data_IF_690198451554
#
_entry.id   IF_690198451554
#
_cell.length_a   1.000
_cell.length_b   1.000
_cell.length_c   1.000
_cell.angle_alpha   90.00
_cell.angle_beta   90.00
_cell.angle_gamma   90.00
#
_symmetry.space_group_name_H-M   'P 1'
#
loop_
_entity.id
_entity.type
_entity.pdbx_description
1 polymer ?
#
# COMPACT_ATOMS: atom_id res chain seq x y z
N UNK A 1 -5.46 46.31 57.13
CA UNK A 1 -5.97 45.07 56.88
C UNK A 1 -6.76 44.50 56.13
N UNK A 2 -7.83 44.70 56.47
CA UNK A 2 -9.24 44.52 55.66
C UNK A 2 -8.64 44.58 53.76
N UNK A 3 -8.79 45.67 53.46
CA UNK A 3 -8.26 45.56 51.90
C UNK A 3 -7.06 44.54 51.54
N UNK A 4 -6.27 44.14 52.07
CA UNK A 4 -5.39 43.50 51.65
C UNK A 4 -5.91 41.91 51.45
N UNK A 5 -6.55 41.77 52.37
CA UNK A 5 -7.11 40.56 52.26
C UNK A 5 -8.36 40.19 51.43
N UNK A 6 -8.94 41.36 50.86
CA UNK A 6 -9.88 41.34 49.71
C UNK A 6 -9.03 41.27 48.57
N UNK A 7 -8.21 41.72 48.03
CA UNK A 7 -7.19 41.89 47.04
C UNK A 7 -6.42 40.24 47.04
N UNK A 8 -6.30 39.54 48.06
CA UNK A 8 -5.63 38.45 47.81
C UNK A 8 -6.26 37.84 47.88
N UNK A 9 -7.64 37.12 48.21
CA UNK A 9 -8.67 36.26 47.88
C UNK A 9 -9.54 36.43 46.77
N UNK A 10 -9.35 37.90 46.21
CA UNK A 10 -9.64 38.05 44.32
C UNK A 10 -8.52 37.20 43.54
N UNK A 11 -7.41 37.26 43.96
CA UNK A 11 -6.46 36.40 42.72
C UNK A 11 -6.18 35.16 42.95
N UNK A 12 -6.25 34.82 44.25
CA UNK A 12 -6.58 33.71 44.32
C UNK A 12 -7.87 32.67 43.61
N UNK A 13 -9.14 33.40 43.92
CA UNK A 13 -9.82 32.84 42.87
C UNK A 13 -9.70 33.37 41.30
N UNK A 14 -9.57 34.15 41.05
CA UNK A 14 -8.85 34.38 39.51
C UNK A 14 -7.65 33.24 39.21
N UNK A 15 -6.91 33.22 40.01
CA UNK A 15 -5.83 32.10 39.85
C UNK A 15 -7.07 30.37 39.38
N UNK A 16 -7.98 30.45 40.44
CA UNK A 16 -8.32 28.74 40.30
C UNK A 16 -9.37 29.05 39.38
N UNK A 17 -9.97 29.88 39.02
CA UNK A 17 -11.01 30.18 37.76
C UNK A 17 -9.98 29.81 36.42
N UNK A 18 -8.80 30.22 36.52
CA UNK A 18 -8.08 30.30 35.20
C UNK A 18 -7.68 28.57 35.16
N UNK A 19 -7.07 28.15 36.06
CA UNK A 19 -6.30 26.42 36.33
C UNK A 19 -8.07 25.90 35.79
N UNK A 20 -9.32 25.75 36.60
CA UNK A 20 -10.42 25.51 35.88
C UNK A 20 -10.83 25.54 34.29
N UNK A 21 -10.14 26.51 33.83
CA UNK A 21 -10.68 26.69 32.16
C UNK A 21 -9.79 25.91 31.62
N UNK A 22 -8.12 26.24 32.01
CA UNK A 22 -7.62 25.57 31.02
C UNK A 22 -7.48 23.56 31.20
N UNK A 23 -7.82 23.14 32.63
CA UNK A 23 -7.88 22.16 32.16
C UNK A 23 -9.60 21.47 32.04
N UNK A 24 -10.20 22.36 31.62
CA UNK A 24 -11.49 22.07 30.26
C UNK A 24 -10.67 22.23 29.10
N UNK A 25 -9.96 23.20 28.84
CA UNK A 25 -9.86 22.73 27.16
C UNK A 25 -8.77 22.04 27.00
N UNK A 26 -7.99 21.50 27.79
CA UNK A 26 -7.39 19.96 27.79
C UNK A 26 -8.44 19.10 28.17
N UNK A 27 -9.09 19.15 28.38
CA UNK A 27 -10.28 17.39 28.53
C UNK A 27 -10.98 18.01 26.94
N UNK A 28 -11.07 19.20 26.21
CA UNK A 28 -11.68 18.79 25.16
C UNK A 28 -11.07 18.52 24.10
N UNK A 29 -10.02 19.00 24.29
CA UNK A 29 -8.75 18.75 23.30
C UNK A 29 -8.64 17.39 23.08
N UNK A 30 -8.13 16.63 24.24
CA UNK A 30 -8.33 15.41 24.54
C UNK A 30 -9.82 14.40 23.97
N UNK A 31 -11.17 14.63 24.35
CA UNK A 31 -11.85 14.30 23.79
C UNK A 31 -11.97 14.34 22.11
N UNK A 32 -11.74 15.91 21.65
CA UNK A 32 -11.72 15.71 20.27
C UNK A 32 -10.42 14.61 19.52
N UNK A 33 -9.24 14.52 20.00
CA UNK A 33 -8.31 13.89 19.76
C UNK A 33 -9.11 12.36 19.92
N UNK A 34 -9.69 11.67 20.76
CA UNK A 34 -10.32 10.71 20.97
C UNK A 34 -11.11 10.57 19.81
N UNK A 35 -11.95 11.32 19.46
CA UNK A 35 -13.48 11.08 18.21
C UNK A 35 -12.33 10.88 17.08
N UNK A 36 -11.56 11.56 16.95
CA UNK A 36 -10.80 11.56 15.88
C UNK A 36 -10.43 10.34 15.55
N UNK A 37 -9.22 9.41 16.42
CA UNK A 37 -9.12 8.49 16.69
C UNK A 37 -10.72 7.50 16.36
N UNK A 38 -11.53 6.98 16.99
CA UNK A 38 -12.44 6.42 16.72
C UNK A 38 -13.01 6.49 15.07
N UNK A 39 -13.12 7.54 14.83
CA UNK A 39 -13.22 7.91 13.07
C UNK A 39 -12.11 7.32 12.18
N UNK A 40 -11.18 7.20 12.65
CA UNK A 40 -10.12 6.55 11.64
C UNK A 40 -10.28 5.11 11.89
N UNK A 41 -10.29 4.87 12.84
CA UNK A 41 -10.48 3.18 13.27
C UNK A 41 -11.93 2.63 12.40
N UNK A 42 -12.58 3.47 12.68
CA UNK A 42 -14.16 2.81 11.64
C UNK A 42 -14.07 2.72 10.15
N UNK A 43 -13.16 3.72 9.74
CA UNK A 43 -12.88 4.12 8.19
C UNK A 43 -11.85 3.18 7.63
N UNK A 44 -11.16 2.74 8.22
CA UNK A 44 -10.27 1.88 8.31
C UNK A 44 -10.44 0.45 8.38
N UNK A 45 -11.79 0.12 9.35
CA UNK A 45 -12.15 -1.33 9.56
C UNK A 45 -13.57 -1.12 8.27
N UNK A 46 -13.93 -0.12 7.89
CA UNK A 46 -14.85 -0.61 6.72
C UNK A 46 -13.98 -0.89 5.12
N UNK A 47 -12.26 -1.20 5.34
CA UNK A 47 -11.65 -1.23 3.99
C UNK A 47 -11.64 -2.68 4.01
N UNK A 48 -11.69 -2.93 5.83
CA UNK A 48 -11.55 -4.58 5.96
C UNK A 48 -12.40 -5.51 5.62
N UNK A 49 -13.85 -4.73 5.57
CA UNK A 49 -14.71 -5.58 5.96
C UNK A 49 -15.16 -5.50 4.24
N UNK A 50 -15.06 -4.37 3.41
CA UNK A 50 -15.39 -4.35 2.22
C UNK A 50 -14.19 -5.72 1.61
N UNK A 51 -12.96 -5.76 1.85
CA UNK A 51 -12.15 -6.84 1.83
C UNK A 51 -12.72 -8.17 1.80
N UNK A 52 -13.12 -8.49 3.35
CA UNK A 52 -13.91 -9.52 3.72
C UNK A 52 -14.84 -10.01 2.97
N UNK A 53 -16.32 -9.03 2.54
CA UNK A 53 -17.00 -9.45 1.68
C UNK A 53 -16.56 -10.07 0.04
N UNK A 54 -15.74 -9.41 -0.36
CA UNK A 54 -15.02 -9.51 -1.37
C UNK A 54 -14.61 -11.05 -1.60
N UNK A 55 -13.74 -11.41 -0.64
CA UNK A 55 -13.29 -12.65 -0.60
C UNK A 55 -14.37 -13.25 0.05
N UNK A 56 -15.23 -13.55 0.33
CA UNK A 56 -15.75 -13.97 0.89
C UNK A 56 -17.09 -14.59 -0.20
N UNK A 57 -16.94 -13.90 -1.07
CA UNK A 57 -17.54 -14.69 -2.50
C UNK A 57 -17.16 -14.86 -3.64
N UNK A 58 -16.70 -16.43 -3.55
CA UNK A 58 -15.51 -16.55 -4.78
C UNK A 58 -16.37 -16.61 -6.00
N UNK A 59 -17.39 -16.89 -6.09
CA UNK A 59 -18.00 -17.18 -7.48
C UNK A 59 -17.99 -15.53 -8.50
N UNK A 60 -17.61 -14.23 -7.59
CA UNK A 60 -17.55 -13.19 -8.34
C UNK A 60 -16.80 -12.65 -8.52
N UNK A 61 -15.03 -13.26 -7.63
CA UNK A 61 -13.56 -13.65 -8.09
C UNK A 61 -13.39 -14.09 -9.57
N UNK A 62 -13.46 -12.63 -10.79
CA UNK A 62 -13.05 -13.17 -11.76
C UNK A 62 -11.92 -14.10 -12.27
N UNK A 63 -11.69 -14.88 -13.07
CA UNK A 63 -10.57 -15.80 -13.45
C UNK A 63 -10.77 -17.30 -13.04
N UNK A 64 -10.17 -18.32 -13.49
CA UNK A 64 -9.88 -19.50 -13.16
C UNK A 64 -9.76 -19.59 -11.59
N UNK A 65 -9.55 -20.94 -11.07
CA UNK A 65 -9.43 -21.26 -9.92
C UNK A 65 -7.93 -20.71 -9.46
N UNK A 66 -6.83 -21.34 -10.69
CA UNK A 66 -5.69 -21.08 -10.91
C UNK A 66 -4.93 -19.66 -10.57
N UNK A 67 -6.05 -18.79 -11.09
CA UNK A 67 -5.59 -17.27 -11.75
C UNK A 67 -6.38 -16.21 -10.85
N UNK A 68 -7.52 -16.31 -10.01
CA UNK A 68 -8.41 -15.60 -8.99
C UNK A 68 -7.61 -14.70 -7.77
N UNK A 69 -5.94 -15.76 -7.45
CA UNK A 69 -5.45 -14.73 -6.99
C UNK A 69 -4.49 -13.49 -7.18
N UNK A 70 -4.79 -13.08 -8.32
CA UNK A 70 -4.21 -11.74 -8.74
C UNK A 70 -5.03 -10.63 -8.65
N UNK A 71 -6.64 -11.06 -9.10
CA UNK A 71 -7.50 -10.10 -8.12
C UNK A 71 -8.02 -9.62 -6.95
N UNK A 72 -7.42 -11.01 -6.28
CA UNK A 72 -7.55 -11.33 -4.36
C UNK A 72 -6.43 -10.15 -4.33
N UNK A 73 -5.21 -10.26 -5.08
CA UNK A 73 -3.87 -9.50 -4.32
C UNK A 73 -4.34 -8.15 -4.39
N UNK A 74 -4.89 -7.45 -5.67
CA UNK A 74 -4.85 -6.39 -6.01
C UNK A 74 -6.33 -5.43 -5.13
N UNK A 75 -7.25 -6.27 -4.57
CA UNK A 75 -8.03 -6.11 -3.47
C UNK A 75 -7.49 -6.24 -2.62
N UNK A 76 -6.46 -6.77 -1.92
CA UNK A 76 -5.74 -6.63 -0.97
C UNK A 76 -5.17 -6.06 -0.47
N UNK A 77 -4.25 -5.43 -1.85
CA UNK A 77 -3.35 -4.59 -2.08
C UNK A 77 -3.93 -2.90 -1.62
N UNK A 78 -5.05 -2.96 -2.38
CA UNK A 78 -5.90 -1.50 -2.27
C UNK A 78 -6.45 -1.57 -1.08
N UNK A 79 -7.45 -1.93 0.01
CA UNK A 79 -7.73 -2.00 0.91
C UNK A 79 -6.99 -2.23 1.94
N UNK A 80 -5.62 -2.68 2.11
CA UNK A 80 -4.50 -2.83 3.09
C UNK A 80 -3.99 -1.37 3.47
N UNK A 81 -3.36 -0.98 2.22
CA UNK A 81 -3.07 0.45 2.01
C UNK A 81 -3.36 1.26 1.95
N UNK A 82 -4.91 1.20 2.16
CA UNK A 82 -6.00 2.45 2.81
C UNK A 82 -6.20 2.40 4.12
N UNK A 83 -6.64 1.18 4.36
CA UNK A 83 -6.75 1.01 5.72
C UNK A 83 -5.74 1.42 6.86
N UNK A 84 -4.05 1.43 6.52
CA UNK A 84 -3.09 1.30 6.80
C UNK A 84 -2.93 3.18 6.95
N UNK A 85 -2.97 4.01 5.95
CA UNK A 85 -3.36 5.32 5.84
C UNK A 85 -4.56 6.21 6.22
N UNK A 86 -5.85 5.83 6.42
CA UNK A 86 -6.87 5.77 7.50
C UNK A 86 -6.50 5.76 8.85
N UNK A 87 -6.67 4.71 9.28
CA UNK A 87 -5.81 4.52 10.85
C UNK A 87 -4.75 5.49 11.28
N UNK A 88 -3.93 6.24 10.28
CA UNK A 88 -3.03 7.42 11.22
C UNK A 88 -3.60 8.98 10.73
N UNK A 89 -4.82 8.79 9.96
CA UNK A 89 -5.67 9.97 9.96
C UNK A 89 -5.27 10.96 7.80
N UNK A 90 -4.65 9.41 7.56
CA UNK A 90 -4.32 10.29 5.97
C UNK A 90 -5.29 9.89 5.32
N UNK A 91 -5.81 10.65 4.00
CA UNK A 91 -6.64 9.86 2.83
C UNK A 91 -6.22 8.33 2.12
N UNK A 92 -7.49 7.82 2.13
CA UNK A 92 -7.46 6.76 1.20
C UNK A 92 -6.76 7.23 -0.50
N UNK A 93 -5.54 6.63 -0.77
CA UNK A 93 -4.72 6.70 -1.76
C UNK A 93 -4.98 5.73 -3.32
N UNK A 94 -5.31 4.13 -2.96
CA UNK A 94 -5.27 3.82 -3.86
C UNK A 94 -7.27 3.42 -4.20
N UNK A 95 -7.09 3.21 -5.61
CA UNK A 95 -9.02 3.39 -5.99
C UNK A 95 -8.87 2.51 -7.08
N UNK A 96 -10.17 1.74 -7.50
CA UNK A 96 -9.98 0.94 -8.51
C UNK A 96 -11.38 1.85 -9.28
N UNK A 97 -11.70 3.06 -8.86
CA UNK A 97 -12.55 4.10 -9.19
C UNK A 97 -11.95 4.35 -11.14
N UNK A 98 -12.80 4.52 -12.17
CA UNK A 98 -12.30 5.19 -13.09
C UNK A 98 -11.81 3.73 -13.88
N UNK A 99 -11.27 2.85 -13.64
CA UNK A 99 -10.47 1.64 -14.21
C UNK A 99 -11.27 0.82 -15.19
N UNK A 100 -10.97 0.57 -16.20
CA UNK A 100 -11.93 -0.39 -17.12
C UNK A 100 -11.64 -1.55 -16.96
N UNK A 101 -12.78 -2.30 -17.07
CA UNK A 101 -12.59 -3.95 -17.47
C UNK A 101 -11.29 -4.29 -18.38
N UNK A 102 -10.83 -3.55 -19.45
CA UNK A 102 -9.95 -3.34 -20.23
C UNK A 102 -8.56 -2.46 -20.32
N UNK A 103 -8.66 -1.82 -19.01
CA UNK A 103 -7.70 -1.45 -18.93
C UNK A 103 -6.74 -1.69 -19.13
N UNK A 104 -5.23 -0.52 -18.88
CA UNK A 104 -3.80 -1.23 -18.95
C UNK A 104 -3.30 -1.31 -17.53
N UNK A 105 -4.17 -0.75 -16.63
CA UNK A 105 -3.95 -0.39 -15.50
C UNK A 105 -5.05 -1.51 -14.54
N UNK A 106 -4.78 -1.89 -13.34
CA UNK A 106 -5.52 -2.73 -12.66
C UNK A 106 -6.76 -1.80 -11.25
N UNK A 107 -5.92 -0.56 -10.74
CA UNK A 107 -5.73 0.42 -9.99
C UNK A 107 -4.94 1.30 -9.82
N UNK A 108 -5.75 2.36 -9.16
CA UNK A 108 -4.52 3.62 -8.93
C UNK A 108 -4.22 4.06 -8.24
N UNK A 109 -2.94 4.59 -7.70
CA UNK A 109 -2.01 4.63 -6.78
C UNK A 109 -2.25 6.29 -6.57
N UNK A 110 -2.55 7.29 -5.88
CA UNK A 110 -2.78 9.02 -6.12
C UNK A 110 -2.77 9.23 -7.51
N UNK A 111 -3.89 8.47 -8.41
CA UNK A 111 -4.12 9.29 -9.56
C UNK A 111 -3.46 8.70 -10.72
N UNK A 112 -1.88 7.54 -10.16
CA UNK A 112 -1.17 6.73 -11.13
C UNK A 112 -1.53 5.35 -11.48
N UNK A 113 -1.02 5.03 -12.86
CA UNK A 113 -1.72 3.81 -12.94
C UNK A 113 -0.65 2.46 -12.48
N UNK A 114 -1.44 1.49 -11.73
CA UNK A 114 -0.76 0.69 -11.19
C UNK A 114 -1.57 -1.00 -12.14
N UNK A 115 -0.33 -1.55 -12.50
CA UNK A 115 -0.30 -2.89 -12.77
C UNK A 115 0.04 -3.91 -12.27
N UNK A 116 -0.65 -5.08 -11.23
CA UNK A 116 -0.52 -5.60 -10.72
C UNK A 116 0.14 -6.90 -11.19
N UNK A 117 1.14 -7.85 -10.63
CA UNK A 117 1.82 -9.10 -12.04
C UNK A 117 1.85 -10.03 -10.16
N UNK A 118 1.01 -11.14 -9.93
CA UNK A 118 1.23 -12.24 -9.34
C UNK A 118 1.43 -13.41 -10.06
N UNK A 119 2.47 -13.64 -9.98
CA UNK A 119 2.65 -15.03 -10.91
C UNK A 119 4.18 -15.68 -9.71
N UNK A 120 3.83 -17.51 -10.41
CA UNK A 120 4.48 -17.99 -9.64
C UNK A 120 6.27 -17.69 -9.64
N UNK A 121 7.07 -17.14 -8.72
CA UNK A 121 8.60 -17.15 -8.45
C UNK A 121 8.96 -15.86 -9.74
N UNK A 122 9.91 -15.13 -9.10
CA UNK A 122 10.40 -13.77 -9.31
C UNK A 122 10.46 -14.05 -10.81
N UNK A 123 10.94 -15.05 -11.70
CA UNK A 123 11.11 -14.87 -13.02
C UNK A 123 10.15 -15.08 -13.62
N UNK A 124 8.49 -15.54 -13.18
CA UNK A 124 7.31 -15.58 -13.67
C UNK A 124 7.14 -13.66 -13.44
N UNK A 125 7.11 -13.82 -12.34
CA UNK A 125 6.55 -12.25 -12.01
C UNK A 125 7.34 -11.02 -13.20
N UNK A 126 8.53 -11.35 -13.40
CA UNK A 126 9.23 -9.84 -13.91
C UNK A 126 8.85 -10.36 -15.42
N UNK A 127 8.39 -11.48 -16.05
CA UNK A 127 8.28 -12.15 -17.37
C UNK A 127 7.19 -11.18 -17.71
N UNK A 128 5.91 -11.76 -16.68
CA UNK A 128 4.74 -10.84 -16.87
C UNK A 128 4.37 -9.33 -16.93
N UNK A 129 5.58 -8.75 -16.28
CA UNK A 129 5.72 -7.26 -16.56
C UNK A 129 6.11 -7.05 -17.93
N UNK A 130 7.34 -7.56 -18.61
CA UNK A 130 7.86 -7.40 -20.09
C UNK A 130 6.19 -8.05 -21.06
N UNK A 131 5.69 -8.70 -20.33
CA UNK A 131 4.73 -9.35 -21.64
C UNK A 131 3.83 -8.25 -21.61
N UNK A 132 3.03 -7.41 -20.50
CA UNK A 132 2.22 -6.88 -20.53
C UNK A 132 2.53 -5.30 -21.04
N UNK A 133 4.18 -4.90 -20.80
CA UNK A 133 4.93 -3.88 -21.81
C UNK A 133 4.70 -4.02 -22.79
N UNK A 134 4.89 -5.42 -23.71
CA UNK A 134 4.91 -5.84 -25.30
C UNK A 134 3.79 -5.19 -25.62
N UNK A 135 2.40 -5.36 -24.69
CA UNK A 135 1.25 -4.97 -25.02
C UNK A 135 0.79 -3.70 -24.92
N UNK A 136 1.51 -2.86 -24.24
CA UNK A 136 1.15 -1.63 -23.66
C UNK A 136 2.66 -0.99 -23.55
N UNK A 137 2.82 -0.35 -24.86
CA UNK A 137 4.27 0.11 -25.06
C UNK A 137 4.49 1.68 -24.10
N UNK A 138 3.46 2.57 -24.09
CA UNK A 138 3.23 3.47 -23.66
C UNK A 138 3.43 3.76 -21.98
N UNK A 139 3.07 2.50 -21.28
CA UNK A 139 2.76 2.20 -20.08
C UNK A 139 3.00 2.87 -18.87
N UNK A 140 4.93 2.69 -19.15
CA UNK A 140 5.83 3.46 -17.96
C UNK A 140 5.85 4.49 -18.79
N UNK A 141 5.79 5.46 -19.69
CA UNK A 141 5.88 6.94 -20.53
C UNK A 141 4.65 7.71 -19.85
N UNK A 142 3.82 7.10 -19.60
CA UNK A 142 2.59 7.94 -19.12
C UNK A 142 2.17 7.83 -17.45
N UNK A 143 3.44 7.34 -16.97
CA UNK A 143 3.62 7.79 -15.76
C UNK A 143 3.31 5.87 -14.73
N UNK A 144 2.50 4.97 -15.71
CA UNK A 144 2.46 3.42 -14.68
C UNK A 144 3.50 2.76 -14.09
N UNK A 145 3.60 2.29 -13.25
CA UNK A 145 3.80 1.25 -12.46
C UNK A 145 3.59 0.00 -12.31
N UNK A 146 4.83 -0.91 -11.37
CA UNK A 146 4.18 -2.20 -11.29
C UNK A 146 4.13 -2.49 -9.83
N UNK A 147 3.03 -3.26 -9.43
CA UNK A 147 3.49 -4.12 -8.28
C UNK A 147 3.80 -5.32 -8.31
N UNK A 148 4.40 -5.93 -7.49
CA UNK A 148 4.45 -7.13 -7.55
C UNK A 148 4.47 -7.85 -5.81
N UNK A 149 4.44 -9.40 -5.74
CA UNK A 149 4.85 -10.10 -4.18
C UNK A 149 5.66 -9.27 -3.47
N UNK A 150 6.06 -8.85 -2.41
CA UNK A 150 7.06 -8.18 -1.35
C UNK A 150 8.19 -9.11 -1.65
N UNK A 151 8.14 -10.78 -1.18
CA UNK A 151 8.85 -11.88 -0.96
C UNK A 151 9.93 -11.62 -2.59
N UNK A 152 8.86 -11.40 -3.87
CA UNK A 152 9.34 -11.37 -4.38
C UNK A 152 10.42 -10.11 -4.98
N UNK A 153 9.50 -8.95 -4.71
CA UNK A 153 10.16 -7.63 -4.87
C UNK A 153 11.82 -8.04 -4.32
N UNK A 154 11.72 -8.26 -3.24
CA UNK A 154 12.97 -8.53 -2.42
C UNK A 154 13.97 -9.17 -3.24
N UNK A 155 13.72 -10.76 -3.28
CA UNK A 155 14.19 -11.16 -4.73
C UNK A 155 14.91 -11.03 -5.69
N UNK A 156 14.18 -9.45 -6.26
CA UNK A 156 14.35 -9.23 -7.76
C UNK A 156 15.35 -8.11 -7.37
N UNK A 157 15.14 -7.68 -6.54
CA UNK A 157 16.62 -6.59 -5.60
C UNK A 157 17.88 -7.00 -5.49
N UNK A 158 17.50 -8.57 -4.43
CA UNK A 158 18.74 -8.62 -4.39
C UNK A 158 19.68 -9.14 -5.32
N UNK A 159 19.14 -10.03 -6.41
CA UNK A 159 19.22 -10.67 -7.44
C UNK A 159 20.34 -9.04 -8.29
N UNK A 160 19.75 -8.20 -8.44
CA UNK A 160 19.93 -6.66 -9.14
C UNK A 160 20.90 -6.56 -8.53
N UNK A 161 21.37 -6.00 -7.33
CA UNK A 161 22.21 -5.68 -6.58
C UNK A 161 23.38 -6.36 -6.61
N UNK A 162 23.12 -7.81 -6.30
CA UNK A 162 24.43 -8.53 -6.64
C UNK A 162 25.19 -8.63 -8.05
N UNK A 163 24.27 -8.89 -9.10
CA UNK A 163 24.80 -8.89 -10.53
C UNK A 163 25.14 -7.59 -10.41
N UNK A 164 25.03 -6.67 -10.01
CA UNK A 164 26.10 -5.29 -10.16
C UNK A 164 27.38 -5.31 -9.46
N UNK A 165 27.36 -5.77 -8.21
CA UNK A 165 28.37 -5.96 -7.43
C UNK A 165 29.27 -6.90 -7.47
N UNK A 166 28.68 -8.33 -7.23
CA UNK A 166 29.16 -9.49 -6.84
C UNK A 166 28.67 -11.02 -8.11
N UNK A 167 29.06 -10.38 -9.27
CA UNK A 167 28.06 -11.38 -10.44
C UNK A 167 28.37 -12.92 -9.81
N UNK A 168 29.94 -13.32 -9.84
CA UNK A 168 30.04 -14.62 -9.46
C UNK A 168 29.16 -15.27 -8.78
N UNK A 169 28.78 -14.30 -7.60
CA UNK A 169 27.47 -14.61 -6.30
C UNK A 169 26.30 -15.18 -7.23
N UNK A 170 26.02 -15.06 -8.64
CA UNK A 170 24.50 -15.59 -8.70
C UNK A 170 24.52 -17.10 -9.58
N UNK A 171 23.50 -17.70 -9.40
CA UNK A 171 23.50 -18.99 -9.63
C UNK A 171 23.12 -18.87 -11.62
N UNK A 172 22.95 -19.95 -12.28
CA UNK A 172 23.10 -19.81 -13.53
C UNK A 172 21.88 -18.81 -13.79
N UNK A 173 20.14 -19.57 -13.31
CA UNK A 173 18.81 -18.71 -13.29
C UNK A 173 19.16 -17.28 -12.94
N UNK A 174 19.53 -16.87 -11.92
CA UNK A 174 19.37 -15.77 -11.28
C UNK A 174 20.50 -14.70 -12.77
N UNK A 175 21.58 -15.19 -13.17
CA UNK A 175 22.46 -14.56 -13.95
C UNK A 175 21.55 -14.07 -15.37
N UNK A 176 20.80 -15.46 -15.71
CA UNK A 176 19.91 -15.01 -16.85
C UNK A 176 18.66 -14.29 -16.38
N UNK A 177 18.31 -14.11 -15.14
CA UNK A 177 17.28 -13.30 -14.95
C UNK A 177 17.83 -11.82 -15.15
N UNK A 178 19.08 -11.64 -13.95
CA UNK A 178 19.55 -10.42 -14.39
C UNK A 178 20.44 -9.68 -15.69
N UNK A 179 20.46 -10.37 -16.52
CA UNK A 179 20.69 -10.24 -17.85
C UNK A 179 19.61 -9.84 -18.46
N UNK A 180 18.84 -10.17 -18.07
CA UNK A 180 17.21 -9.94 -18.92
C UNK A 180 16.72 -8.66 -18.25
N UNK A 181 17.16 -8.24 -17.16
CA UNK A 181 16.50 -7.08 -16.11
C UNK A 181 17.21 -5.94 -16.93
N UNK A 182 19.18 -6.27 -16.64
CA UNK A 182 19.40 -4.84 -17.77
C UNK A 182 19.01 -4.69 -18.87
N UNK A 183 18.81 -5.65 -19.73
CA UNK A 183 18.52 -6.04 -20.80
C UNK A 183 17.08 -4.94 -21.34
N UNK A 184 16.30 -4.72 -20.40
CA UNK A 184 14.90 -4.42 -20.07
C UNK A 184 15.05 -3.14 -20.15
N UNK A 185 15.97 -3.04 -19.03
CA UNK A 185 16.08 -1.36 -18.29
C UNK A 185 16.77 -0.24 -19.58
N UNK A 186 17.21 -0.98 -20.47
CA UNK A 186 18.00 -0.21 -21.19
C UNK A 186 17.24 0.12 -22.50
N UNK A 187 16.41 -0.92 -22.79
CA UNK A 187 15.25 -0.81 -23.67
C UNK A 187 14.14 0.24 -23.26
N UNK A 188 13.65 0.14 -22.30
CA UNK A 188 12.89 1.54 -21.40
C UNK A 188 13.47 2.65 -21.30
N UNK A 189 14.73 2.30 -20.86
CA UNK A 189 15.35 4.26 -20.79
C UNK A 189 14.77 3.98 -18.91
N UNK A 190 14.71 2.97 -18.43
CA UNK A 190 14.54 3.24 -16.99
C UNK A 190 14.65 2.57 -15.66
N UNK A 191 14.75 2.70 -14.57
CA UNK A 191 15.36 1.83 -13.82
C UNK A 191 14.22 0.82 -13.40
N UNK A 192 14.69 -0.35 -12.81
CA UNK A 192 13.61 -1.36 -12.23
C UNK A 192 12.83 -0.83 -10.83
N UNK A 193 13.69 -0.26 -10.28
CA UNK A 193 13.37 0.15 -8.85
C UNK A 193 12.54 1.34 -8.80
N UNK A 194 12.25 2.26 -9.97
CA UNK A 194 12.00 2.79 -10.24
C UNK A 194 10.28 2.87 -10.40
N UNK A 195 10.04 1.77 -11.30
CA UNK A 195 8.86 1.00 -11.67
C UNK A 195 8.43 0.20 -10.81
N UNK A 196 8.89 -0.46 -10.72
CA UNK A 196 8.64 -2.02 -9.72
C UNK A 196 8.61 -2.04 -8.12
N UNK A 197 7.29 -2.12 -7.93
CA UNK A 197 7.44 -1.79 -6.17
C UNK A 197 6.73 -2.97 -5.84
N UNK A 198 6.93 -3.19 -4.26
CA UNK A 198 6.38 -4.37 -3.74
C UNK A 198 5.23 -3.96 -3.15
N UNK A 199 4.35 -4.81 -2.91
CA UNK A 199 2.70 -5.25 -2.17
C UNK A 199 3.16 -5.46 -1.16
N UNK A 200 2.12 -4.77 -0.37
CA UNK A 200 2.04 -5.72 1.39
C UNK A 200 2.21 -6.69 1.66
N UNK A 201 1.80 -7.74 0.55
CA UNK A 201 1.77 -9.26 1.02
C UNK A 201 2.75 -10.18 0.20
N UNK A 202 2.94 -11.14 0.63
CA UNK A 202 3.75 -12.25 -0.17
C UNK A 202 3.05 -13.04 -0.96
N UNK A 203 3.94 -13.64 -1.96
CA UNK A 203 3.10 -14.43 -3.51
C UNK A 203 1.94 -15.38 -2.60
N UNK A 204 2.46 -16.30 -1.39
CA UNK A 204 1.66 -16.97 -1.07
C UNK A 204 0.29 -16.62 0.16
N UNK A 205 0.37 -15.94 0.26
CA UNK A 205 -0.71 -14.98 1.18
C UNK A 205 -2.15 -15.22 0.42
N UNK A 206 -1.70 -14.38 -0.59
CA UNK A 206 -3.06 -14.35 -1.65
C UNK A 206 -3.25 -15.56 -2.42
N UNK A 207 -2.81 -17.00 -2.46
CA UNK A 207 -3.32 -18.03 -2.68
C UNK A 207 -4.19 -18.72 -2.08
N UNK A 208 -5.30 -19.17 -2.41
CA UNK A 208 -6.31 -20.07 -1.65
C UNK A 208 -5.72 -21.13 -1.68
N UNK A 209 -5.60 -21.54 -0.55
CA UNK A 209 -5.05 -22.77 -0.16
C UNK A 209 -6.35 -23.53 0.46
N UNK A 210 -7.15 -24.06 -0.80
CA UNK A 210 -7.90 -25.08 -0.55
C UNK A 210 -7.77 -25.60 0.77
N UNK A 211 -8.21 -25.83 1.69
CA UNK A 211 -8.12 -26.43 2.63
C UNK A 211 -9.40 -27.42 2.60
N UNK A 212 -9.04 -28.42 2.66
CA UNK A 212 -9.52 -30.07 2.72
C UNK A 212 -10.12 -30.11 4.04
#
# INVERSE_FOLDING_TARGET
MRLIHVLKNNQEQATAAWIDHLKNLRIEDMIQQLARQDKNFENALQQLNELKIFIGDPEHILGSYLTKHGEIAEHVQVRFCNADKLLVGKAANHTFEGVGRTAMEDYLRNGKMIQSKFYNGVKGTFNAIVTHLKSYPYFIKKGGSYDIPRDQYESLIDIYNRGQTARSSLSRSEETLFKHMIAWENEQDVKICDVVHPTQVDYKDVQLKVVD
#
